data_IF_455349810141
#
_entry.id   IF_455349810141
#
_cell.length_a   1.000
_cell.length_b   1.000
_cell.length_c   1.000
_cell.angle_alpha   90.00
_cell.angle_beta   90.00
_cell.angle_gamma   90.00
#
_symmetry.space_group_name_H-M   'P 1'
#
loop_
_entity.id
_entity.type
_entity.pdbx_description
1 polymer ?
#
# COMPACT_ATOMS: atom_id res chain seq x y z
N UNK A 1 35.17 -11.87 -3.23
CA UNK A 1 34.29 -12.07 -4.26
C UNK A 1 33.78 -12.52 -3.23
N UNK A 2 32.28 -11.98 -3.69
CA UNK A 2 30.52 -12.33 -3.26
C UNK A 2 30.08 -12.31 -2.50
N UNK A 3 29.57 -11.22 -1.83
CA UNK A 3 28.73 -10.76 -0.96
C UNK A 3 27.67 -9.14 -1.61
N UNK A 4 26.92 -9.47 -2.72
CA UNK A 4 25.91 -8.12 -2.70
C UNK A 4 24.80 -8.46 -3.70
N UNK A 5 23.69 -9.58 -3.12
CA UNK A 5 22.81 -9.82 -3.86
C UNK A 5 21.45 -10.23 -3.10
N UNK A 6 21.36 -9.51 -1.72
CA UNK A 6 20.34 -10.15 -1.07
C UNK A 6 18.97 -8.46 -0.92
N UNK A 7 19.27 -7.68 -1.88
CA UNK A 7 18.41 -6.63 -1.19
C UNK A 7 17.56 -6.03 -2.15
N UNK A 8 17.22 -6.86 -3.12
CA UNK A 8 15.97 -6.71 -4.36
C UNK A 8 15.27 -7.74 -4.14
N UNK A 9 15.00 -8.64 -3.45
CA UNK A 9 14.00 -10.02 -3.01
C UNK A 9 13.18 -9.93 -1.85
N UNK A 10 13.28 -8.79 -1.29
CA UNK A 10 12.17 -8.81 -0.05
C UNK A 10 11.18 -8.28 0.21
N UNK A 11 10.20 -8.05 -1.63
CA UNK A 11 8.60 -7.99 -1.63
C UNK A 11 8.04 -8.95 -2.35
N UNK A 12 8.45 -10.10 -1.99
CA UNK A 12 7.29 -11.30 -2.72
C UNK A 12 6.48 -11.57 -1.58
N UNK A 13 6.02 -11.02 -0.57
CA UNK A 13 4.83 -12.16 0.02
C UNK A 13 3.56 -12.56 -0.86
N UNK A 14 3.41 -13.88 -0.39
CA UNK A 14 2.52 -14.43 -0.91
C UNK A 14 1.05 -14.17 -1.16
N UNK A 15 -0.18 -14.74 -2.10
CA UNK A 15 -0.87 -14.71 -2.13
C UNK A 15 -1.96 -13.46 -2.03
N UNK A 16 -1.36 -12.14 -2.12
CA UNK A 16 -2.67 -10.97 -2.14
C UNK A 16 -2.50 -10.27 -3.32
N UNK A 17 -3.70 -10.10 -3.87
CA UNK A 17 -3.90 -9.48 -5.34
C UNK A 17 -3.09 -7.95 -4.85
N UNK A 18 -2.00 -7.42 -4.71
CA UNK A 18 -1.67 -5.95 -4.69
C UNK A 18 -2.31 -4.94 -5.69
N UNK A 19 -3.76 -5.03 -5.09
CA UNK A 19 -3.80 -4.04 -6.46
C UNK A 19 -3.07 -2.37 -6.59
N UNK A 20 -2.45 -2.14 -7.56
CA UNK A 20 -1.17 -1.45 -7.72
C UNK A 20 -1.92 -0.27 -6.64
N UNK A 21 -2.80 0.39 -7.32
CA UNK A 21 -3.97 1.64 -6.36
C UNK A 21 -3.75 1.53 -5.04
N UNK A 22 -3.75 0.53 -4.71
CA UNK A 22 -3.59 0.18 -2.80
C UNK A 22 -2.16 0.30 -2.51
N UNK A 23 -1.39 0.26 -2.74
CA UNK A 23 0.05 -0.05 -2.66
C UNK A 23 0.73 1.31 -2.88
N UNK A 24 -0.39 2.04 -4.31
CA UNK A 24 0.12 3.76 -4.16
C UNK A 24 -0.50 5.20 -3.14
N UNK A 25 -1.51 4.38 -2.63
CA UNK A 25 -2.45 4.73 -1.67
C UNK A 25 -1.69 4.96 -0.05
N UNK A 26 -0.82 3.67 -0.09
CA UNK A 26 -0.13 3.50 1.19
C UNK A 26 1.10 4.00 1.40
N UNK A 27 1.95 3.52 -0.12
CA UNK A 27 3.34 4.66 -0.33
C UNK A 27 2.92 5.80 0.30
N UNK A 28 1.92 6.70 -0.76
CA UNK A 28 2.19 7.96 -0.25
C UNK A 28 1.37 8.52 1.64
N UNK A 29 0.24 7.80 1.99
CA UNK A 29 0.59 7.59 3.06
C UNK A 29 1.77 7.18 3.70
N UNK A 30 2.63 6.71 4.00
CA UNK A 30 3.68 6.55 4.69
C UNK A 30 4.73 7.48 3.93
N UNK A 31 5.03 8.10 3.09
CA UNK A 31 6.00 9.12 2.82
C UNK A 31 5.76 10.16 3.58
N UNK A 32 4.36 11.14 3.24
CA UNK A 32 3.88 11.93 3.63
C UNK A 32 3.85 11.67 5.38
N UNK A 33 3.43 10.44 5.80
CA UNK A 33 3.84 10.75 7.73
C UNK A 33 5.42 10.22 7.88
N UNK A 34 6.68 10.01 7.17
CA UNK A 34 7.79 9.80 7.70
C UNK A 34 8.46 11.08 7.22
N UNK A 35 7.97 11.67 6.05
CA UNK A 35 8.30 13.65 6.28
C UNK A 35 8.57 14.13 7.72
N UNK A 36 7.71 13.90 8.28
CA UNK A 36 8.00 14.01 9.55
C UNK A 36 9.09 13.88 10.58
N UNK A 37 9.47 14.87 11.56
CA UNK A 37 10.52 14.60 12.19
C UNK A 37 10.17 14.28 13.66
N UNK A 38 10.93 13.81 14.43
CA UNK A 38 10.51 13.47 16.02
C UNK A 38 11.27 14.78 16.73
N UNK A 39 10.75 15.12 17.76
CA UNK A 39 11.13 16.35 18.81
C UNK A 39 11.07 15.73 20.24
N UNK A 40 12.37 15.43 20.83
CA UNK A 40 11.69 15.03 22.24
C UNK A 40 11.01 16.76 22.86
N UNK A 41 10.91 16.72 23.62
CA UNK A 41 10.72 17.80 24.37
C UNK A 41 10.11 17.82 25.68
N UNK A 42 10.66 18.57 26.74
CA UNK A 42 9.90 18.91 28.30
C UNK A 42 8.97 20.25 27.85
N UNK A 43 7.70 20.27 28.62
CA UNK A 43 6.86 21.05 29.05
C UNK A 43 6.61 21.39 30.30
N UNK A 44 7.23 22.92 30.69
CA UNK A 44 6.84 23.16 32.13
C UNK A 44 5.90 24.20 31.71
N UNK A 45 4.62 23.73 32.59
CA UNK A 45 3.56 24.48 33.04
C UNK A 45 3.89 25.70 33.95
N UNK A 46 4.04 27.41 33.40
CA UNK A 46 3.84 27.92 34.23
C UNK A 46 3.02 28.82 34.02
N UNK A 47 2.22 30.10 35.72
CA UNK A 47 1.24 30.10 35.37
C UNK A 47 1.19 31.66 34.12
N UNK A 48 2.43 32.21 34.04
CA UNK A 48 2.43 33.38 33.26
C UNK A 48 3.87 33.69 32.71
N UNK A 49 4.66 34.06 31.57
CA UNK A 49 4.01 34.01 30.13
C UNK A 49 3.30 33.44 29.59
N UNK A 50 4.15 32.41 28.99
CA UNK A 50 3.79 30.87 28.30
C UNK A 50 4.27 29.84 29.26
N UNK A 51 4.27 28.67 28.62
CA UNK A 51 4.65 27.21 28.83
C UNK A 51 6.12 27.12 28.82
N UNK A 52 6.88 26.78 29.11
CA UNK A 52 8.32 26.92 28.77
C UNK A 52 8.38 25.41 28.16
N UNK A 53 9.07 25.23 26.83
CA UNK A 53 9.19 24.07 25.91
C UNK A 53 11.11 24.25 26.06
N UNK A 54 11.12 22.96 26.49
CA UNK A 54 12.90 22.53 26.25
C UNK A 54 12.92 21.65 25.65
N UNK A 55 13.75 21.71 24.09
CA UNK A 55 14.11 20.89 23.52
C UNK A 55 15.10 20.28 23.85
N UNK A 56 15.37 18.47 23.54
CA UNK A 56 15.79 17.16 23.99
C UNK A 56 16.99 17.05 22.27
N UNK A 57 17.41 17.87 21.61
CA UNK A 57 18.39 17.43 20.66
C UNK A 57 19.04 16.01 20.34
N UNK A 58 19.35 16.29 21.73
CA UNK A 58 21.09 15.27 21.36
C UNK A 58 20.48 13.94 22.30
N UNK A 59 19.05 13.65 23.01
CA UNK A 59 18.58 12.15 23.69
C UNK A 59 18.71 11.24 22.99
N UNK A 60 18.75 10.19 23.11
CA UNK A 60 18.74 8.77 22.74
C UNK A 60 17.91 8.67 21.89
N UNK A 61 16.05 8.56 22.35
CA UNK A 61 15.06 8.60 21.74
C UNK A 61 15.04 9.75 20.12
N UNK A 62 15.71 10.65 20.34
CA UNK A 62 15.71 11.86 19.40
C UNK A 62 16.86 11.17 18.47
N UNK A 63 17.68 10.71 18.77
CA UNK A 63 19.28 10.21 17.67
C UNK A 63 18.19 9.27 17.41
N UNK A 64 17.93 8.00 17.57
CA UNK A 64 17.13 6.71 17.26
C UNK A 64 16.28 6.98 16.56
N UNK A 65 14.82 8.13 16.63
CA UNK A 65 14.06 8.04 15.81
C UNK A 65 14.37 9.01 14.85
N UNK A 66 15.48 10.06 15.03
CA UNK A 66 15.64 10.95 13.72
C UNK A 66 16.69 11.10 13.07
N UNK A 67 17.69 10.37 13.48
CA UNK A 67 19.56 10.26 13.00
C UNK A 67 19.23 8.62 12.41
N UNK A 68 19.31 7.79 13.05
CA UNK A 68 19.71 6.41 12.50
C UNK A 68 18.80 5.44 13.59
N UNK A 69 17.75 4.85 13.06
CA UNK A 69 16.62 3.80 13.61
C UNK A 69 17.84 2.54 13.65
N UNK A 70 18.37 1.86 12.86
CA UNK A 70 19.06 1.32 12.82
C UNK A 70 20.45 1.09 11.51
N UNK A 71 21.59 0.47 11.95
CA UNK A 71 22.58 0.40 10.69
C UNK A 71 21.94 0.76 9.44
N UNK A 72 21.21 -0.07 9.28
CA UNK A 72 20.90 -0.42 8.11
C UNK A 72 19.25 0.76 6.81
N UNK A 73 19.12 1.40 8.22
CA UNK A 73 18.06 1.81 7.18
C UNK A 73 17.73 3.47 7.62
N UNK A 74 18.03 4.48 6.48
CA UNK A 74 17.63 5.90 6.86
C UNK A 74 16.67 6.02 7.50
N UNK A 75 15.97 6.86 8.75
CA UNK A 75 15.09 7.32 9.43
C UNK A 75 13.35 7.35 8.62
N UNK A 76 14.12 8.39 7.35
CA UNK A 76 12.70 8.63 6.56
C UNK A 76 12.01 6.86 5.84
N UNK A 77 12.91 5.92 5.63
CA UNK A 77 12.52 5.02 4.97
C UNK A 77 11.78 3.78 6.15
N UNK A 78 12.62 3.85 6.90
CA UNK A 78 12.27 2.79 8.73
C UNK A 78 10.63 3.73 9.13
N UNK A 79 10.57 4.85 9.14
CA UNK A 79 8.88 5.15 9.48
C UNK A 79 7.98 4.96 7.99
N UNK A 80 8.47 5.12 6.89
CA UNK A 80 7.81 4.66 6.09
C UNK A 80 7.04 3.57 6.33
N UNK A 81 8.08 2.18 6.10
CA UNK A 81 8.28 1.12 6.62
C UNK A 81 7.41 0.80 7.77
N UNK A 82 7.15 1.53 8.68
CA UNK A 82 6.39 0.96 9.81
C UNK A 82 4.70 1.67 9.59
N UNK A 83 4.93 2.81 8.99
CA UNK A 83 3.85 2.99 8.74
C UNK A 83 2.69 2.18 7.42
N UNK A 84 3.50 1.79 6.13
CA UNK A 84 3.40 1.06 5.43
C UNK A 84 2.55 -0.23 6.27
N UNK A 85 3.82 -1.04 6.98
CA UNK A 85 2.96 -2.33 7.54
C UNK A 85 2.30 -2.07 8.45
N UNK A 86 1.90 -0.96 9.21
CA UNK A 86 0.28 -1.07 10.18
C UNK A 86 -0.86 -0.26 8.73
N UNK A 87 -0.65 -0.28 7.62
CA UNK A 87 -1.87 0.26 6.51
C UNK A 87 -1.96 -1.52 6.26
N UNK A 88 -1.50 -2.11 6.29
CA UNK A 88 -1.28 -3.52 5.15
C UNK A 88 -2.29 -4.52 6.28
N UNK A 89 -1.23 -4.69 7.54
CA UNK A 89 -1.29 -5.58 8.43
C UNK A 89 -2.32 -4.91 9.52
N UNK A 90 -2.94 -4.13 9.94
CA UNK A 90 -3.60 -3.47 10.45
C UNK A 90 -2.44 -2.66 11.80
N UNK A 91 -1.45 -3.63 12.11
CA UNK A 91 -0.72 -3.81 13.40
C UNK A 91 0.75 -2.95 12.61
N UNK A 92 1.52 -2.61 13.34
CA UNK A 92 3.17 -2.88 12.93
C UNK A 92 3.61 -2.72 14.52
N UNK A 93 4.59 -4.21 14.71
CA UNK A 93 5.53 -3.60 15.94
C UNK A 93 6.96 -3.00 15.76
N UNK A 94 7.09 -2.60 16.38
CA UNK A 94 8.97 -1.87 16.73
C UNK A 94 9.11 -2.74 17.84
N UNK A 95 10.59 -3.18 17.96
CA UNK A 95 11.01 -3.78 18.80
C UNK A 95 12.17 -2.88 19.39
N UNK A 96 12.32 -2.29 20.46
CA UNK A 96 13.44 -1.53 20.73
C UNK A 96 14.87 -1.76 21.21
N UNK A 97 15.82 -2.07 20.78
CA UNK A 97 17.32 -2.45 21.07
C UNK A 97 18.09 -1.75 22.67
N UNK A 98 17.38 -2.01 23.42
CA UNK A 98 17.93 -1.72 24.87
C UNK A 98 19.18 -1.48 25.05
N UNK A 99 19.62 -0.34 25.62
CA UNK A 99 21.50 -0.81 26.14
C UNK A 99 21.27 0.04 27.63
N UNK A 100 20.81 -1.07 28.61
CA UNK A 100 20.73 -0.79 29.78
C UNK A 100 19.63 0.11 29.99
N UNK A 101 18.83 2.02 30.17
CA UNK A 101 17.97 2.84 30.02
C UNK A 101 17.50 3.56 28.52
N UNK A 102 18.29 3.34 27.68
CA UNK A 102 18.84 3.98 26.79
C UNK A 102 18.30 3.23 25.50
N UNK A 103 17.44 3.53 24.25
CA UNK A 103 17.06 2.91 23.46
C UNK A 103 18.45 3.55 22.20
N UNK A 104 19.10 2.08 21.92
CA UNK A 104 19.80 1.85 20.99
C UNK A 104 19.82 1.79 19.43
N UNK A 105 18.82 1.07 19.12
CA UNK A 105 18.43 0.96 17.84
C UNK A 105 16.75 -0.06 17.92
N UNK A 106 16.15 0.43 16.47
CA UNK A 106 15.03 -0.24 16.20
C UNK A 106 14.89 -1.15 15.14
N UNK A 107 13.66 -2.14 15.73
CA UNK A 107 13.87 -3.01 14.69
C UNK A 107 12.13 -3.12 14.48
N UNK A 108 11.92 -3.29 13.11
CA UNK A 108 10.45 -2.90 12.60
C UNK A 108 10.08 -4.89 12.73
N UNK A 109 9.17 -5.18 13.26
CA UNK A 109 8.87 -6.77 12.59
C UNK A 109 8.62 -7.19 11.27
N UNK A 110 9.07 -8.10 10.50
CA UNK A 110 8.60 -8.30 9.16
C UNK A 110 7.44 -9.55 8.77
N UNK A 111 7.50 -10.51 10.06
CA UNK A 111 7.00 -11.16 9.98
C UNK A 111 5.70 -11.39 10.75
N UNK A 112 4.87 -12.81 10.85
CA UNK A 112 3.29 -12.57 11.67
C UNK A 112 3.72 -11.97 13.24
N UNK A 113 2.43 -11.13 13.42
CA UNK A 113 2.38 -10.87 15.02
C UNK A 113 0.77 -11.61 15.41
N UNK A 114 1.04 -12.34 16.18
CA UNK A 114 0.24 -13.21 17.07
C UNK A 114 0.38 -12.46 18.58
N UNK A 115 -1.43 -12.53 18.67
CA UNK A 115 -1.49 -12.03 20.32
C UNK A 115 -2.16 -13.14 20.77
N UNK A 116 -0.78 -13.79 21.98
CA UNK A 116 -1.62 -15.01 22.51
C UNK A 116 -2.20 -14.95 24.06
N UNK A 117 -1.55 -14.09 24.77
CA UNK A 117 -2.48 -14.05 25.75
C UNK A 117 -2.50 -12.17 25.85
N UNK A 118 -3.01 -11.61 26.63
CA UNK A 118 -3.23 -9.99 27.28
C UNK A 118 -1.63 -9.28 27.31
N UNK A 119 -0.73 -9.69 27.74
CA UNK A 119 0.47 -9.50 27.94
C UNK A 119 1.79 -9.40 27.40
N UNK A 120 1.40 -10.67 26.14
CA UNK A 120 2.53 -11.13 25.08
C UNK A 120 2.12 -11.71 23.95
N UNK A 121 2.99 -10.93 23.07
CA UNK A 121 3.04 -11.17 21.78
C UNK A 121 4.09 -12.01 21.15
N UNK A 122 3.61 -12.55 20.19
CA UNK A 122 4.65 -13.62 19.40
C UNK A 122 5.02 -12.83 18.21
N UNK A 123 6.13 -12.81 17.65
CA UNK A 123 6.65 -11.78 16.81
C UNK A 123 7.88 -12.80 16.03
N UNK A 124 7.63 -12.69 14.89
CA UNK A 124 8.54 -13.47 13.75
C UNK A 124 10.10 -12.38 13.55
N UNK A 125 10.90 -11.98 13.76
CA UNK A 125 12.27 -11.34 13.03
C UNK A 125 12.87 -12.28 12.72
N UNK A 126 13.74 -11.78 11.23
CA UNK A 126 14.78 -12.77 10.22
C UNK A 126 13.67 -14.48 10.64
N UNK A 127 12.75 -14.59 10.09
CA UNK A 127 12.32 -15.89 10.62
C UNK A 127 12.36 -16.45 11.53
N UNK A 128 12.67 -15.96 12.70
CA UNK A 128 12.64 -16.67 14.06
C UNK A 128 11.81 -16.15 15.04
N UNK A 129 11.05 -17.10 15.64
CA UNK A 129 9.94 -16.39 16.77
C UNK A 129 10.23 -15.92 17.72
N UNK A 130 9.80 -15.25 18.11
CA UNK A 130 10.15 -14.24 19.90
C UNK A 130 8.89 -14.18 20.78
N UNK A 131 8.75 -14.65 21.72
CA UNK A 131 7.67 -14.07 22.40
C UNK A 131 7.95 -13.09 23.64
N UNK A 132 7.92 -11.96 22.98
CA UNK A 132 8.11 -10.42 23.79
C UNK A 132 6.69 -10.20 24.94
N UNK A 133 7.26 -9.08 25.42
CA UNK A 133 5.96 -8.81 26.72
C UNK A 133 5.93 -7.17 25.60
N UNK A 134 4.15 -7.15 25.28
CA UNK A 134 3.68 -6.01 25.11
C UNK A 134 4.26 -4.92 25.63
N UNK A 135 4.77 -4.75 27.10
CA UNK A 135 5.51 -3.55 27.48
C UNK A 135 6.90 -3.17 26.70
N UNK A 136 8.06 -3.89 26.46
CA UNK A 136 8.65 -3.86 25.61
C UNK A 136 8.52 -3.74 24.22
N UNK A 137 7.91 -3.50 23.57
CA UNK A 137 7.26 -3.56 22.09
C UNK A 137 6.61 -2.26 22.32
N UNK A 138 6.98 -1.67 20.58
CA UNK A 138 6.15 -0.81 20.08
C UNK A 138 4.98 -0.99 19.53
N UNK A 139 3.66 -0.83 19.46
CA UNK A 139 2.76 -1.71 19.18
C UNK A 139 1.87 -0.13 18.33
N UNK A 140 1.68 0.03 17.05
CA UNK A 140 1.52 0.73 16.01
C UNK A 140 -0.15 0.25 15.31
N UNK A 141 -1.27 0.77 16.17
CA UNK A 141 -2.45 0.19 15.63
C UNK A 141 -2.96 1.34 14.64
N UNK A 142 -3.68 0.62 13.19
CA UNK A 142 -4.09 1.43 12.46
C UNK A 142 -5.54 2.16 12.88
N UNK A 143 -5.82 3.28 12.91
CA UNK A 143 -6.72 4.16 13.26
C UNK A 143 -7.83 3.99 12.82
N UNK A 144 -7.78 3.55 11.58
CA UNK A 144 -8.67 3.37 10.51
C UNK A 144 -9.35 2.02 10.76
N UNK A 145 -8.64 0.83 11.13
CA UNK A 145 -9.19 -0.80 10.79
C UNK A 145 -10.77 -1.15 10.91
N UNK A 146 -11.42 -0.20 11.08
CA UNK A 146 -13.14 -1.06 10.89
C UNK A 146 -13.01 -0.08 9.13
N UNK A 147 -12.49 0.14 8.03
CA UNK A 147 -12.36 0.68 6.83
C UNK A 147 -12.12 -0.47 6.33
N UNK A 148 -11.14 -1.07 6.37
CA UNK A 148 -10.43 -1.97 5.66
C UNK A 148 -11.22 -3.69 5.30
N UNK A 149 -12.18 -3.95 6.69
CA UNK A 149 -12.65 -4.97 6.38
C UNK A 149 -13.58 -4.73 5.15
N UNK A 150 -14.29 -3.39 5.26
CA UNK A 150 -15.39 -2.78 3.98
C UNK A 150 -14.77 -2.60 2.43
N UNK A 151 -13.88 -2.16 2.46
CA UNK A 151 -12.73 -2.08 1.06
C UNK A 151 -12.51 -3.44 0.64
N UNK A 152 -12.41 -4.42 1.38
CA UNK A 152 -12.34 -6.32 0.41
C UNK A 152 -13.14 -6.18 -0.31
N UNK A 153 -14.19 -6.01 -0.93
CA UNK A 153 -15.08 -6.23 -1.61
C UNK A 153 -15.27 -5.06 -2.57
N UNK A 154 -14.77 -3.56 -2.40
CA UNK A 154 -14.39 -2.61 -3.73
C UNK A 154 -12.95 -3.21 -4.26
N UNK A 155 -11.86 -3.68 -3.29
CA UNK A 155 -10.77 -3.84 -4.00
C UNK A 155 -10.96 -5.29 -4.90
N UNK A 156 -11.65 -6.04 -4.52
CA UNK A 156 -11.69 -7.48 -5.08
C UNK A 156 -12.49 -7.13 -6.47
N UNK A 157 -13.92 -5.86 -6.53
CA UNK A 157 -14.65 -5.68 -7.79
C UNK A 157 -13.42 -4.96 -8.89
N UNK A 158 -12.22 -3.80 -8.13
CA UNK A 158 -11.47 -3.31 -9.00
C UNK A 158 -10.47 -4.36 -9.34
N UNK A 159 -10.01 -5.61 -9.04
CA UNK A 159 -9.29 -6.24 -9.68
C UNK A 159 -9.92 -7.77 -10.63
N UNK A 160 -10.79 -7.57 -10.49
CA UNK A 160 -11.92 -8.40 -11.24
C UNK A 160 -12.19 -7.34 -13.00
N UNK A 161 -12.27 -6.11 -12.29
CA UNK A 161 -12.31 -5.66 -13.86
C UNK A 161 -10.97 -5.24 -14.57
N UNK A 162 -9.80 -5.24 -13.74
CA UNK A 162 -8.37 -4.74 -14.27
C UNK A 162 -8.13 -6.35 -15.13
N UNK A 163 -8.34 -7.09 -14.10
CA UNK A 163 -8.16 -8.82 -15.18
C UNK A 163 -9.27 -9.09 -15.67
N UNK A 164 -10.44 -8.44 -16.29
CA UNK A 164 -11.15 -8.65 -17.44
C UNK A 164 -10.86 -7.47 -18.19
N UNK A 165 -10.06 -6.31 -17.93
CA UNK A 165 -9.34 -5.78 -19.25
C UNK A 165 -8.27 -5.83 -19.94
N UNK A 166 -7.51 -6.84 -18.49
CA UNK A 166 -6.21 -7.23 -19.08
C UNK A 166 -6.15 -8.25 -20.16
N UNK A 167 -7.79 -9.42 -20.45
CA UNK A 167 -7.65 -10.44 -21.01
C UNK A 167 -8.72 -10.16 -22.01
N UNK A 168 -9.77 -9.18 -22.23
CA UNK A 168 -10.10 -8.30 -23.39
C UNK A 168 -8.76 -7.50 -24.48
N UNK A 169 -7.89 -7.02 -23.65
CA UNK A 169 -6.87 -6.54 -24.21
C UNK A 169 -6.06 -7.41 -25.00
N UNK A 170 -5.57 -8.69 -24.07
CA UNK A 170 -4.92 -9.79 -24.70
C UNK A 170 -5.67 -10.42 -25.73
N UNK A 171 -7.02 -10.10 -25.39
CA UNK A 171 -7.58 -10.73 -26.96
C UNK A 171 -8.33 -12.30 -27.04
N UNK A 172 -7.67 -12.92 -25.66
CA UNK A 172 -7.74 -14.29 -25.86
C UNK A 172 -9.16 -15.33 -25.36
N UNK A 173 -10.32 -14.70 -25.50
CA UNK A 173 -11.70 -15.41 -25.51
C UNK A 173 -12.74 -15.03 -26.57
N UNK A 174 -12.77 -13.67 -26.98
CA UNK A 174 -13.87 -13.37 -27.48
C UNK A 174 -13.94 -13.67 -29.00
N UNK A 175 -15.23 -14.07 -29.39
CA UNK A 175 -15.31 -14.44 -30.84
C UNK A 175 -15.40 -13.00 -31.77
N UNK A 176 -14.50 -13.17 -32.60
CA UNK A 176 -14.04 -11.45 -33.07
C UNK A 176 -15.24 -11.73 -34.65
N UNK A 177 -15.78 -12.88 -35.02
CA UNK A 177 -16.66 -12.96 -36.09
C UNK A 177 -16.90 -14.02 -36.49
N UNK A 178 -18.07 -13.90 -37.71
CA UNK A 178 -18.49 -15.58 -37.84
C UNK A 178 -18.47 -15.66 -39.28
N UNK A 179 -17.68 -16.64 -39.43
CA UNK A 179 -17.32 -17.39 -40.97
C UNK A 179 -18.37 -18.19 -41.34
N UNK A 180 -19.31 -17.41 -42.27
CA UNK A 180 -20.05 -18.31 -43.05
C UNK A 180 -19.60 -18.91 -44.09
N UNK A 181 -19.33 -20.55 -44.49
CA UNK A 181 -19.40 -21.04 -45.15
C UNK A 181 -20.39 -21.80 -46.61
N UNK A 182 -20.05 -21.75 -47.82
CA UNK A 182 -20.91 -22.10 -48.43
C UNK A 182 -21.68 -23.40 -48.44
N UNK A 183 -21.97 -24.50 -47.61
CA UNK A 183 -22.10 -25.94 -47.41
C UNK A 183 -23.28 -26.69 -46.90
N UNK A 184 -24.25 -27.25 -47.53
CA UNK A 184 -25.10 -27.62 -46.97
C UNK A 184 -25.34 -28.86 -46.02
N UNK A 185 -24.38 -29.10 -45.42
CA UNK A 185 -24.27 -30.86 -45.14
C UNK A 185 -23.35 -31.05 -44.35
N UNK A 186 -23.42 -31.26 -42.96
CA UNK A 186 -22.42 -31.07 -41.81
C UNK A 186 -21.95 -33.00 -42.03
N UNK A 187 -20.65 -33.37 -42.14
CA UNK A 187 -19.85 -34.69 -42.44
C UNK A 187 -18.83 -34.48 -42.37
N UNK A 188 -18.22 -35.31 -41.56
CA UNK A 188 -16.75 -35.23 -40.97
C UNK A 188 -15.46 -34.37 -41.78
N UNK A 189 -15.86 -34.84 -43.06
CA UNK A 189 -14.94 -34.20 -44.10
C UNK A 189 -15.06 -32.63 -44.32
N UNK A 190 -16.15 -32.21 -43.98
CA UNK A 190 -16.55 -30.49 -44.08
C UNK A 190 -15.88 -29.84 -42.69
N UNK A 191 -15.96 -30.79 -41.52
CA UNK A 191 -15.09 -29.98 -40.05
C UNK A 191 -14.03 -30.40 -40.91
N UNK A 192 -13.07 -31.16 -41.27
CA UNK A 192 -11.63 -31.06 -41.36
C UNK A 192 -11.00 -29.91 -42.49
N UNK A 193 -11.92 -29.52 -43.48
CA UNK A 193 -12.09 -28.91 -44.49
C UNK A 193 -11.70 -27.17 -43.69
N UNK A 194 -13.17 -27.23 -42.91
CA UNK A 194 -13.34 -25.91 -41.93
C UNK A 194 -11.87 -25.61 -41.22
N UNK A 195 -11.57 -26.69 -40.37
CA UNK A 195 -10.10 -25.88 -39.61
C UNK A 195 -9.11 -25.99 -40.62
N UNK A 196 -8.85 -26.76 -42.05
CA UNK A 196 -7.73 -26.19 -42.91
C UNK A 196 -8.38 -24.69 -43.30
N UNK A 197 -9.10 -24.54 -43.46
CA UNK A 197 -9.67 -23.06 -44.18
C UNK A 197 -9.56 -21.94 -42.80
N UNK A 198 -9.91 -21.98 -41.72
CA UNK A 198 -9.61 -21.45 -40.91
C UNK A 198 -8.15 -21.39 -40.69
N UNK A 199 -7.24 -22.11 -40.29
CA UNK A 199 -5.84 -22.21 -40.36
C UNK A 199 -5.11 -21.33 -41.43
N UNK A 200 -5.45 -21.08 -42.90
CA UNK A 200 -5.29 -20.64 -44.12
C UNK A 200 -5.39 -18.98 -43.53
N UNK A 201 -6.81 -19.07 -43.31
CA UNK A 201 -7.37 -17.36 -42.40
C UNK A 201 -6.64 -16.86 -41.65
N UNK A 202 -6.31 -17.43 -40.45
CA UNK A 202 -5.26 -17.16 -39.62
C UNK A 202 -4.09 -16.37 -39.96
N UNK A 203 -3.41 -17.68 -40.09
CA UNK A 203 -1.87 -17.72 -41.03
C UNK A 203 -1.68 -16.34 -41.87
N UNK A 204 -2.72 -16.03 -42.98
CA UNK A 204 -2.64 -14.88 -43.75
C UNK A 204 -3.28 -13.32 -42.66
N UNK A 205 -3.95 -13.96 -42.27
CA UNK A 205 -4.65 -12.64 -41.30
C UNK A 205 -3.24 -12.29 -40.46
N UNK A 206 -2.02 -13.24 -39.86
CA UNK A 206 -0.95 -13.08 -38.74
C UNK A 206 -0.29 -11.75 -39.46
N UNK A 207 0.17 -12.14 -41.39
CA UNK A 207 1.14 -11.12 -41.71
C UNK A 207 0.40 -9.34 -42.23
N UNK A 208 -0.52 -8.86 -41.46
CA UNK A 208 -0.68 -7.73 -41.65
C UNK A 208 -2.34 -7.42 -41.08
N UNK A 209 -2.84 -7.89 -40.37
CA UNK A 209 -4.19 -7.42 -39.96
C UNK A 209 -4.98 -8.27 -40.78
N UNK A 210 -5.09 -8.67 -42.67
CA UNK A 210 -5.95 -8.30 -43.54
C UNK A 210 -5.76 -9.73 -43.78
N UNK A 211 -7.11 -10.43 -44.50
CA UNK A 211 -7.56 -11.90 -44.97
C UNK A 211 -8.35 -11.84 -46.22
N UNK A 212 -8.28 -13.13 -46.87
CA UNK A 212 -9.54 -12.78 -48.04
C UNK A 212 -10.17 -13.98 -47.57
N UNK A 213 -11.28 -13.60 -48.67
CA UNK A 213 -12.33 -14.64 -48.65
C UNK A 213 -12.51 -15.14 -50.10
N UNK A 214 -12.92 -16.39 -49.90
CA UNK A 214 -13.70 -17.21 -51.36
C UNK A 214 -14.55 -17.10 -51.40
N UNK A 215 -15.07 -17.54 -53.05
CA UNK A 215 -16.32 -16.70 -53.88
C UNK A 215 -17.37 -17.51 -53.04
N UNK A 216 -18.21 -17.03 -52.08
CA UNK A 216 -19.58 -17.40 -51.49
C UNK A 216 -19.25 -17.73 -50.08
N UNK A 217 -18.25 -16.92 -49.70
CA UNK A 217 -18.04 -17.26 -47.96
C UNK A 217 -18.44 -15.87 -47.61
N UNK A 218 -18.94 -15.61 -46.54
CA UNK A 218 -19.46 -14.32 -45.88
C UNK A 218 -19.14 -14.26 -44.59
N UNK A 219 -18.05 -13.19 -44.24
CA UNK A 219 -17.50 -12.79 -42.88
C UNK A 219 -18.03 -11.63 -42.23
N UNK A 220 -19.00 -12.22 -40.77
CA UNK A 220 -19.66 -11.17 -40.56
C UNK A 220 -18.99 -10.64 -39.08
N UNK A 221 -18.85 -9.64 -38.94
CA UNK A 221 -17.96 -9.21 -37.90
C UNK A 221 -18.81 -8.41 -36.90
N UNK A 222 -18.59 -9.10 -35.46
CA UNK A 222 -19.27 -9.38 -34.45
C UNK A 222 -18.51 -8.03 -33.27
N UNK A 223 -19.54 -7.30 -33.92
CA UNK A 223 -19.14 -5.35 -32.87
C UNK A 223 -19.29 -6.20 -31.58
N UNK A 224 -18.48 -6.04 -30.51
CA UNK A 224 -18.82 -5.95 -29.26
C UNK A 224 -18.98 -4.50 -28.59
N UNK A 225 -20.52 -4.47 -29.15
CA UNK A 225 -20.68 -3.16 -29.23
C UNK A 225 -20.69 -2.70 -27.35
N UNK A 226 -20.68 -3.85 -26.32
CA UNK A 226 -21.14 -3.96 -24.77
C UNK A 226 -19.72 -3.10 -24.36
N UNK A 227 -18.27 -3.61 -24.89
CA UNK A 227 -17.14 -3.72 -23.88
C UNK A 227 -16.50 -2.48 -23.10
N UNK A 228 -16.33 -1.19 -23.37
CA UNK A 228 -15.69 -0.55 -23.00
C UNK A 228 -16.09 0.67 -22.19
N UNK A 229 -17.38 1.32 -22.79
CA UNK A 229 -17.99 2.49 -21.70
C UNK A 229 -17.96 1.99 -20.42
N UNK A 230 -18.68 1.03 -20.06
CA UNK A 230 -19.49 0.29 -18.76
C UNK A 230 -18.08 0.01 -18.32
N UNK A 231 -17.26 -0.02 -18.20
CA UNK A 231 -15.86 -1.17 -17.77
C UNK A 231 -15.59 0.50 -17.27
N UNK A 232 -15.04 1.15 -17.77
CA UNK A 232 -14.21 2.78 -17.50
C UNK A 232 -14.93 3.33 -16.57
N UNK A 233 -16.36 3.49 -16.66
CA UNK A 233 -17.47 4.10 -15.81
C UNK A 233 -17.17 3.73 -14.30
N UNK A 234 -17.48 2.58 -14.45
CA UNK A 234 -17.26 1.50 -13.31
C UNK A 234 -16.32 1.74 -12.32
N UNK A 235 -14.83 1.84 -13.52
CA UNK A 235 -13.59 1.19 -12.53
C UNK A 235 -13.39 2.95 -11.88
N UNK A 236 -13.99 3.46 -12.96
CA UNK A 236 -13.54 5.03 -12.12
C UNK A 236 -14.72 5.35 -10.66
N UNK A 237 -15.38 4.37 -10.77
CA UNK A 237 -16.38 4.82 -9.64
C UNK A 237 -15.85 4.11 -8.53
N UNK A 238 -15.35 3.27 -8.65
CA UNK A 238 -14.65 2.12 -7.81
C UNK A 238 -13.40 2.77 -7.30
N UNK A 239 -12.70 3.33 -7.74
CA UNK A 239 -11.13 4.32 -8.00
C UNK A 239 -11.73 5.36 -6.63
N UNK A 240 -12.75 6.10 -7.39
CA UNK A 240 -13.42 7.28 -6.11
C UNK A 240 -13.95 6.41 -5.08
N UNK A 241 -14.43 5.37 -4.73
CA UNK A 241 -14.97 5.10 -3.61
C UNK A 241 -13.84 4.03 -3.04
N UNK A 242 -12.88 3.92 -3.86
CA UNK A 242 -11.61 3.81 -2.89
C UNK A 242 -10.57 4.53 -2.20
N UNK A 243 -10.55 5.72 -3.18
CA UNK A 243 -9.45 7.19 -2.62
C UNK A 243 -10.92 7.81 -1.51
N UNK A 244 -12.28 7.51 -1.50
CA UNK A 244 -12.63 8.22 -0.49
C UNK A 244 -12.68 7.61 0.75
N UNK A 245 -12.72 5.83 0.44
CA UNK A 245 -12.68 5.62 1.87
C UNK A 245 -11.37 5.60 2.57
N UNK A 246 -9.80 6.14 1.96
CA UNK A 246 -8.82 6.64 2.96
C UNK A 246 -9.02 7.93 2.80
N UNK A 247 -9.61 8.65 2.42
CA UNK A 247 -9.71 9.97 2.89
C UNK A 247 -9.04 11.17 1.47
N UNK A 248 -8.67 10.53 0.63
CA UNK A 248 -7.80 10.42 -0.57
C UNK A 248 -8.44 11.43 -1.48
N UNK A 249 -7.43 12.01 -2.17
CA UNK A 249 -8.25 12.29 -3.63
C UNK A 249 -6.98 12.14 -4.65
N UNK A 250 -7.71 11.67 -5.36
CA UNK A 250 -6.65 11.22 -6.85
C UNK A 250 -5.69 12.20 -7.29
N UNK A 251 -5.55 13.28 -7.33
CA UNK A 251 -4.92 14.41 -7.32
C UNK A 251 -3.47 14.63 -6.44
N UNK A 252 -3.80 13.69 -5.34
CA UNK A 252 -2.81 13.81 -4.83
C UNK A 252 -1.34 12.86 -4.82
N UNK A 253 -1.76 11.89 -6.32
CA UNK A 253 -1.48 11.03 -6.73
C UNK A 253 -0.10 11.54 -7.74
N UNK A 254 -1.21 13.14 -8.89
CA UNK A 254 -0.43 13.31 -9.89
C UNK A 254 0.21 14.56 -9.53
N UNK A 255 0.15 15.41 -7.86
CA UNK A 255 0.63 16.31 -7.35
C UNK A 255 0.07 17.59 -7.96
N UNK A 256 -1.21 17.42 -8.73
CA UNK A 256 -2.64 18.67 -9.50
C UNK A 256 -3.18 18.46 -8.13
N UNK A 257 -2.83 19.09 -6.93
CA UNK A 257 -3.81 19.88 -5.69
C UNK A 257 -3.66 20.88 -5.08
N UNK A 258 -4.41 21.81 -4.65
CA UNK A 258 -4.28 22.81 -3.79
C UNK A 258 -3.73 22.93 -2.87
N UNK A 259 -2.93 24.00 -2.08
CA UNK A 259 -2.63 23.67 -0.40
C UNK A 259 -3.97 23.86 0.11
N UNK A 260 -5.04 23.97 -0.17
CA UNK A 260 -6.46 24.04 0.83
C UNK A 260 -6.49 21.75 0.82
N UNK A 261 -6.68 21.32 -0.29
CA UNK A 261 -6.86 20.38 -0.82
C UNK A 261 -5.45 19.36 0.10
N UNK A 262 -4.39 19.92 0.01
CA UNK A 262 -3.47 19.25 0.89
C UNK A 262 -3.61 19.42 2.63
N UNK A 263 -3.81 20.54 2.79
CA UNK A 263 -4.16 21.07 4.20
C UNK A 263 -5.10 19.98 4.79
N UNK A 264 -6.61 19.81 4.24
CA UNK A 264 -7.07 18.86 4.33
C UNK A 264 -7.14 17.61 4.53
N UNK A 265 -6.44 16.77 3.73
CA UNK A 265 -5.67 15.74 3.71
C UNK A 265 -4.40 15.49 4.84
N UNK A 266 -3.63 16.57 5.46
CA UNK A 266 -3.02 16.47 6.20
C UNK A 266 -3.16 16.19 7.65
N UNK A 267 -4.54 17.30 7.71
CA UNK A 267 -5.44 17.13 9.18
C UNK A 267 -5.99 15.69 9.27
N UNK A 268 -6.66 15.38 8.34
CA UNK A 268 -7.73 14.11 8.07
C UNK A 268 -6.94 12.70 8.26
N UNK A 269 -6.02 12.75 7.73
CA UNK A 269 -4.67 11.67 7.44
C UNK A 269 -3.69 11.97 8.10
N UNK A 270 -2.61 12.55 7.11
CA UNK A 270 -1.28 12.45 7.65
C UNK A 270 -1.32 12.25 9.75
N UNK A 271 -2.41 13.70 10.01
CA UNK A 271 -2.06 13.73 11.22
C UNK A 271 -2.54 12.74 12.18
N UNK A 272 -3.57 11.98 12.14
CA UNK A 272 -3.98 10.60 13.27
C UNK A 272 -2.85 9.51 13.15
N UNK A 273 -2.34 9.28 11.96
CA UNK A 273 -1.39 8.30 11.85
C UNK A 273 -0.21 8.70 12.33
N UNK A 274 0.80 9.90 12.81
CA UNK A 274 1.35 11.07 13.36
C UNK A 274 0.66 10.84 14.74
N UNK A 275 -0.24 10.78 15.43
CA UNK A 275 -0.82 10.99 16.59
C UNK A 275 -0.81 9.29 17.47
N UNK A 276 -1.04 8.42 16.68
CA UNK A 276 -0.90 7.17 16.92
C UNK A 276 0.96 6.90 17.58
N UNK A 277 1.65 7.06 16.13
CA UNK A 277 2.88 7.12 16.58
C UNK A 277 3.80 7.92 17.61
N UNK A 278 2.92 9.19 18.21
CA UNK A 278 3.76 9.58 19.17
C UNK A 278 2.87 9.33 20.05
N UNK A 279 2.08 8.89 20.48
CA UNK A 279 0.91 8.16 21.84
C UNK A 279 1.57 7.14 21.90
N UNK A 280 1.99 5.89 20.92
CA UNK A 280 2.63 4.55 21.33
C UNK A 280 3.91 5.27 22.33
N UNK A 281 4.87 5.61 21.14
CA UNK A 281 6.21 5.97 22.02
C UNK A 281 5.71 6.35 23.24
N UNK A 282 5.22 7.81 23.76
CA UNK A 282 4.95 8.63 24.66
C UNK A 282 4.64 7.60 25.77
N UNK A 283 3.49 6.58 25.53
CA UNK A 283 2.94 5.70 26.99
C UNK A 283 4.47 4.06 27.02
N UNK A 284 5.15 4.16 25.94
CA UNK A 284 6.53 3.50 26.36
C UNK A 284 7.52 3.94 26.43
N UNK A 285 8.03 4.88 26.37
CA UNK A 285 9.67 4.96 26.25
C UNK A 285 9.72 6.38 27.93
N UNK A 286 8.16 7.12 27.84
CA UNK A 286 8.51 7.72 29.33
C UNK A 286 7.75 6.93 30.77
N UNK A 287 8.43 6.74 31.65
CA UNK A 287 7.99 6.64 33.16
C UNK A 287 6.79 7.87 32.94
N UNK A 288 5.67 6.55 34.15
CA UNK A 288 5.09 7.63 34.72
C UNK A 288 5.60 8.83 35.21
N UNK A 289 6.53 9.22 35.97
CA UNK A 289 7.45 10.06 36.94
C UNK A 289 7.82 11.29 35.49
N UNK A 290 8.29 10.51 34.58
CA UNK A 290 9.01 11.75 33.25
C UNK A 290 7.75 12.29 32.80
N UNK A 291 6.71 11.47 32.70
CA UNK A 291 5.10 12.22 31.91
C UNK A 291 4.79 13.47 32.69
N UNK A 292 4.79 12.82 34.29
CA UNK A 292 4.33 14.20 34.98
C UNK A 292 5.26 15.57 34.51
N UNK A 293 6.42 14.88 34.57
CA UNK A 293 7.81 16.13 34.34
C UNK A 293 7.61 16.92 33.10
N UNK A 294 6.58 16.13 32.65
CA UNK A 294 6.26 17.23 30.93
C UNK A 294 6.99 16.59 30.08
N UNK A 295 7.90 15.52 30.13
CA UNK A 295 8.19 15.12 28.85
C UNK A 295 7.51 14.60 27.97
N UNK A 296 7.73 15.07 26.67
CA UNK A 296 6.64 14.11 25.59
C UNK A 296 7.31 14.15 24.02
N UNK A 297 7.37 13.57 23.55
CA UNK A 297 7.53 13.46 21.98
C UNK A 297 6.58 14.14 21.39
N UNK A 298 6.97 14.95 20.48
CA UNK A 298 6.32 15.37 18.88
C UNK A 298 6.34 14.88 18.07
N UNK A 299 5.90 14.64 17.18
CA UNK A 299 6.29 14.26 15.76
C UNK A 299 5.45 15.51 15.03
N UNK A 300 6.57 16.87 14.79
CA UNK A 300 6.75 17.97 14.54
C UNK A 300 6.83 18.11 12.79
N UNK A 301 6.04 19.12 12.35
CA UNK A 301 6.36 19.24 10.80
C UNK A 301 7.37 20.71 10.99
N UNK A 302 8.52 20.63 10.46
CA UNK A 302 9.35 22.21 10.40
C UNK A 302 8.76 23.06 9.69
N UNK A 303 7.29 23.10 9.50
CA UNK A 303 6.59 24.38 8.77
C UNK A 303 7.86 25.34 8.79
N UNK A 304 8.68 25.64 8.00
CA UNK A 304 9.06 26.81 7.23
C UNK A 304 8.61 27.61 6.40
N UNK A 305 7.65 28.34 7.54
CA UNK A 305 6.81 29.62 6.65
C UNK A 305 8.07 30.23 5.69
N UNK A 306 7.61 30.31 4.56
CA UNK A 306 8.32 31.07 3.14
C UNK A 306 7.34 32.29 3.56
#
# INVERSE_FOLDING_TARGET
MGVFTGMLDRIRGSGVSNLIYLDNIYNKIATDVAMMRFKHIRITRQAEPADQTEWFEHSDLATVCGVSPNVLEAPFVFWANVVRTMLMNQVAVVVPAMNGASVERLQLVDGKVGITDDDFLVVSIDGVEYRLSVDDVWVFENPKRNISAQLGQIIRLIDDNLAALSSKLNGDDSVRGLLKLPTRAVTADVERRMQVRLDSFYATAKSGGVSYLEQGEEFQELKNAYGDTVSEQKLAFLKAQLYHAFGINEQLFTADYSEQQYRAYFQSVVKVYMRVIAEEINRKVFTKTKRTQGHRNLKLIRMRCV
#
